data_IF_413705873650
#
_entry.id   IF_413705873650
#
_cell.length_a   1.000
_cell.length_b   1.000
_cell.length_c   1.000
_cell.angle_alpha   90.00
_cell.angle_beta   90.00
_cell.angle_gamma   90.00
#
_symmetry.space_group_name_H-M   'P 1'
#
loop_
_entity.id
_entity.type
_entity.pdbx_description
1 polymer ?
#
# COMPACT_ATOMS: atom_id res chain seq x y z
N UNK A 1 6.03 -12.54 7.39
CA UNK A 1 5.46 -14.06 7.80
C UNK A 1 4.40 -13.98 7.83
N UNK A 2 3.21 -13.45 8.79
CA UNK A 2 1.91 -13.52 8.39
C UNK A 2 0.96 -13.46 6.85
N UNK A 3 1.60 -13.06 6.56
CA UNK A 3 0.62 -12.41 4.95
C UNK A 3 1.69 -14.61 4.38
N UNK A 4 2.29 -14.37 4.45
CA UNK A 4 2.58 -16.19 4.03
C UNK A 4 2.21 -17.23 4.10
N UNK A 5 2.05 -16.70 5.79
CA UNK A 5 1.44 -18.40 6.56
C UNK A 5 0.20 -17.92 6.49
N UNK A 6 -0.50 -17.15 6.19
CA UNK A 6 -2.06 -16.79 5.54
C UNK A 6 -2.55 -17.30 4.22
N UNK A 7 -1.51 -17.58 3.71
CA UNK A 7 -1.73 -17.55 1.98
C UNK A 7 -1.48 -19.52 2.02
N UNK A 8 -0.51 -19.72 3.24
CA UNK A 8 0.10 -21.52 3.11
C UNK A 8 -1.31 -21.86 3.67
N UNK A 9 -1.85 -20.90 4.66
CA UNK A 9 -2.81 -21.76 5.45
C UNK A 9 -4.04 -22.14 4.03
N UNK A 10 -4.08 -21.08 3.58
CA UNK A 10 -5.37 -20.86 2.33
C UNK A 10 -5.51 -22.36 1.69
N UNK A 11 -3.69 -22.33 0.69
CA UNK A 11 -3.57 -23.37 -0.12
C UNK A 11 -3.63 -24.57 0.40
N UNK A 12 -3.07 -24.85 1.67
CA UNK A 12 -3.11 -26.04 2.36
C UNK A 12 -4.56 -27.24 2.34
N UNK A 13 -5.49 -25.91 2.76
CA UNK A 13 -6.64 -26.19 3.15
C UNK A 13 -7.20 -26.84 1.24
N UNK A 14 -6.76 -26.51 0.92
CA UNK A 14 -7.08 -27.01 -0.85
C UNK A 14 -6.26 -28.19 -1.49
N UNK A 15 -5.40 -28.69 -0.42
CA UNK A 15 -4.78 -29.94 -0.59
C UNK A 15 -2.88 -29.94 -1.02
N UNK A 16 -2.95 -28.42 -1.21
CA UNK A 16 -1.40 -27.98 -1.61
C UNK A 16 -0.66 -28.70 -0.77
N UNK A 17 0.67 -29.12 -0.96
CA UNK A 17 1.61 -28.90 0.10
C UNK A 17 2.85 -27.93 0.16
N UNK A 18 2.71 -26.52 1.19
CA UNK A 18 3.27 -25.54 1.04
C UNK A 18 4.11 -25.53 2.00
N UNK A 19 5.70 -25.11 1.65
CA UNK A 19 6.71 -25.10 2.49
C UNK A 19 7.19 -23.31 2.37
N UNK A 20 7.23 -22.96 3.82
CA UNK A 20 7.64 -21.30 3.79
C UNK A 20 9.19 -21.32 3.80
N UNK A 21 9.29 -20.55 2.78
CA UNK A 21 10.93 -19.81 2.81
C UNK A 21 11.11 -18.42 3.59
N UNK A 22 11.81 -18.65 4.53
CA UNK A 22 11.67 -17.08 5.40
C UNK A 22 13.05 -16.24 4.41
N UNK A 23 12.94 -14.78 4.51
CA UNK A 23 13.50 -14.27 3.87
C UNK A 23 14.05 -12.62 4.46
N UNK A 24 15.34 -12.11 4.38
CA UNK A 24 15.06 -10.98 4.76
C UNK A 24 15.85 -10.05 3.67
N UNK A 25 14.92 -8.93 3.42
CA UNK A 25 14.85 -7.60 2.38
C UNK A 25 16.24 -6.86 2.67
N UNK A 26 16.60 -6.48 1.90
CA UNK A 26 17.41 -5.10 2.00
C UNK A 26 16.82 -3.97 2.70
N UNK A 27 15.40 -4.02 2.17
CA UNK A 27 14.39 -2.84 2.88
C UNK A 27 14.04 -3.27 3.98
N UNK A 28 14.19 -4.37 4.24
CA UNK A 28 13.81 -4.43 6.48
C UNK A 28 15.04 -4.37 6.71
N UNK A 29 16.61 -3.99 6.30
CA UNK A 29 17.78 -4.30 6.92
C UNK A 29 17.98 -2.34 7.32
N UNK A 30 17.41 -1.51 5.89
CA UNK A 30 17.33 -0.16 6.36
C UNK A 30 16.68 0.66 7.50
N UNK A 31 17.20 0.85 8.03
CA UNK A 31 16.41 1.31 9.76
C UNK A 31 16.84 3.04 9.96
N UNK A 32 18.18 3.06 9.18
CA UNK A 32 18.20 5.07 9.57
C UNK A 32 18.42 6.08 8.43
N UNK A 33 17.81 5.68 7.51
CA UNK A 33 17.77 6.72 6.26
C UNK A 33 16.22 6.14 5.19
N UNK A 34 15.97 7.80 5.05
CA UNK A 34 14.88 7.69 4.25
C UNK A 34 14.45 6.51 3.06
N UNK A 35 13.80 5.76 2.53
CA UNK A 35 13.63 4.71 1.70
C UNK A 35 13.97 5.49 -0.09
N UNK A 36 13.27 7.14 -0.02
CA UNK A 36 13.08 7.59 -0.93
C UNK A 36 14.95 7.86 -1.53
N UNK A 37 15.99 8.21 -0.60
CA UNK A 37 17.03 8.76 -0.65
C UNK A 37 17.98 7.94 -0.83
N UNK A 38 17.80 6.68 -0.62
CA UNK A 38 18.32 5.10 -1.21
C UNK A 38 18.31 4.44 -2.18
N UNK A 39 17.09 5.25 -2.89
CA UNK A 39 16.93 5.21 -4.65
C UNK A 39 16.97 3.87 -5.35
N UNK A 40 16.35 2.84 -4.66
CA UNK A 40 16.30 1.14 -5.79
C UNK A 40 14.45 1.14 -5.34
N UNK A 41 14.03 1.20 -6.89
CA UNK A 41 12.68 0.39 -7.21
C UNK A 41 13.15 -1.04 -6.60
N UNK A 42 12.18 -1.46 -5.97
CA UNK A 42 12.19 -3.09 -5.64
C UNK A 42 13.08 -3.44 -4.38
N UNK A 43 13.18 -2.74 -3.31
CA UNK A 43 14.11 -2.72 -2.24
C UNK A 43 13.31 -3.83 -1.12
N UNK A 44 12.31 -4.13 -1.08
CA UNK A 44 11.11 -5.32 -0.40
C UNK A 44 11.44 -6.41 -1.75
N UNK A 45 11.45 -6.66 -2.40
CA UNK A 45 11.23 -7.34 -3.60
C UNK A 45 12.66 -8.30 -4.39
N UNK A 46 13.16 -7.82 -4.75
CA UNK A 46 14.35 -8.16 -5.52
C UNK A 46 14.93 -10.18 -4.67
N UNK A 47 14.96 -9.83 -3.69
CA UNK A 47 15.84 -10.95 -2.57
C UNK A 47 14.45 -12.08 -2.76
N UNK A 48 13.40 -11.71 -3.17
CA UNK A 48 11.99 -13.13 -3.53
C UNK A 48 11.84 -13.46 -4.84
N UNK A 49 12.54 -12.20 -5.90
CA UNK A 49 12.50 -12.27 -7.43
C UNK A 49 13.35 -12.85 -7.79
N UNK A 50 14.68 -12.89 -6.73
CA UNK A 50 15.83 -14.14 -7.00
C UNK A 50 15.52 -15.59 -6.82
N UNK A 51 14.80 -15.76 -5.40
CA UNK A 51 14.15 -16.96 -5.00
C UNK A 51 13.18 -17.37 -6.43
N UNK A 52 12.48 -16.54 -6.71
CA UNK A 52 11.67 -17.30 -7.73
C UNK A 52 12.16 -17.30 -9.10
N UNK A 53 13.31 -16.67 -9.14
CA UNK A 53 14.33 -17.21 -10.79
C UNK A 53 15.40 -18.21 -10.46
N UNK A 54 15.64 -18.54 -9.36
CA UNK A 54 16.23 -20.07 -9.27
C UNK A 54 15.84 -21.08 -8.66
N UNK A 55 14.20 -21.06 -8.62
CA UNK A 55 13.18 -21.92 -8.36
C UNK A 55 13.45 -22.44 -7.25
N UNK A 56 13.87 -21.54 -5.90
CA UNK A 56 13.66 -21.97 -4.60
C UNK A 56 12.52 -21.60 -3.82
N UNK A 57 11.78 -21.23 -4.59
CA UNK A 57 10.63 -20.51 -4.48
C UNK A 57 9.56 -20.55 -5.44
N UNK A 58 8.36 -20.93 -5.51
CA UNK A 58 7.19 -21.31 -6.75
C UNK A 58 6.23 -19.95 -6.56
N UNK A 59 6.12 -19.43 -5.22
CA UNK A 59 5.10 -18.10 -5.12
C UNK A 59 5.57 -16.95 -4.02
N UNK A 60 5.97 -15.96 -4.73
CA UNK A 60 5.97 -14.57 -3.32
C UNK A 60 4.96 -14.16 -2.83
N UNK A 61 4.71 -13.69 -1.91
CA UNK A 61 3.35 -13.30 -1.10
C UNK A 61 3.79 -11.73 -0.92
N UNK A 62 3.15 -10.75 -1.20
CA UNK A 62 3.44 -9.83 -0.78
C UNK A 62 2.33 -8.63 -0.31
N UNK A 63 2.44 -7.79 0.10
CA UNK A 63 1.67 -6.37 0.26
C UNK A 63 1.33 -5.51 -0.85
N UNK A 64 0.42 -5.79 -1.28
CA UNK A 64 0.51 -5.06 -3.13
C UNK A 64 0.68 -3.35 -3.15
N UNK A 65 0.58 -2.74 -2.28
CA UNK A 65 1.33 -1.44 -2.41
C UNK A 65 2.88 -1.44 -2.20
N UNK A 66 3.57 -2.40 -2.14
CA UNK A 66 5.08 -2.42 -1.84
C UNK A 66 5.60 -2.81 -3.04
N UNK A 67 4.61 -3.38 -3.82
CA UNK A 67 4.95 -4.36 -4.97
C UNK A 67 5.46 -3.42 -6.32
N UNK A 68 6.17 -3.14 -7.02
CA UNK A 68 6.33 -2.30 -8.11
C UNK A 68 5.22 -1.80 -8.86
N UNK A 69 5.37 -0.91 -9.82
CA UNK A 69 3.87 -0.71 -10.55
C UNK A 69 4.10 -1.34 -11.83
N UNK A 70 5.19 -1.13 -12.41
CA UNK A 70 5.50 -2.27 -13.10
C UNK A 70 6.33 -3.41 -13.06
N UNK A 71 5.73 -4.71 -13.15
CA UNK A 71 6.40 -5.87 -12.74
C UNK A 71 8.09 -6.40 -13.36
N UNK A 72 8.94 -6.25 -13.24
CA UNK A 72 10.39 -6.66 -14.25
C UNK A 72 9.91 -8.02 -15.19
N UNK A 73 10.62 -7.87 -16.14
CA UNK A 73 11.06 -8.86 -17.02
C UNK A 73 10.81 -10.43 -16.43
N UNK A 74 9.97 -11.41 -16.84
CA UNK A 74 10.19 -12.77 -16.09
C UNK A 74 8.89 -12.86 -14.98
N UNK A 75 8.82 -11.66 -14.20
CA UNK A 75 7.43 -12.01 -13.57
C UNK A 75 6.43 -11.57 -13.22
N UNK A 76 5.30 -11.61 -13.28
CA UNK A 76 3.86 -11.50 -12.84
C UNK A 76 3.16 -11.10 -12.16
N UNK A 77 2.16 -10.54 -11.64
CA UNK A 77 1.05 -10.89 -10.73
C UNK A 77 0.19 -11.89 -10.86
N UNK A 78 0.28 -13.15 -10.34
CA UNK A 78 -0.96 -14.15 -10.78
C UNK A 78 -2.10 -14.19 -9.72
N UNK A 79 -1.82 -13.45 -8.55
CA UNK A 79 -3.86 -12.94 -8.03
C UNK A 79 -3.21 -11.99 -7.05
N UNK A 80 -4.36 -11.26 -7.08
CA UNK A 80 -4.43 -10.71 -5.98
C UNK A 80 -5.85 -11.03 -5.13
N UNK A 81 -5.80 -11.23 -3.81
CA UNK A 81 -6.81 -11.67 -3.05
C UNK A 81 -7.95 -10.28 -2.08
N UNK A 82 -9.02 -11.12 -1.62
CA UNK A 82 -9.98 -10.06 -1.18
C UNK A 82 -9.02 -9.27 -0.46
N UNK A 83 -9.38 -7.52 -0.65
CA UNK A 83 -8.83 -6.43 -0.01
C UNK A 83 -8.87 -6.38 1.49
N UNK A 84 -8.34 -6.28 2.47
CA UNK A 84 -8.68 -6.34 4.22
C UNK A 84 -8.90 -4.55 3.91
N UNK A 85 -9.08 -3.86 4.80
CA UNK A 85 -9.29 -1.83 5.32
C UNK A 85 -8.56 -1.49 4.82
N UNK A 86 -8.33 -0.72 3.94
CA UNK A 86 -7.74 0.05 3.12
C UNK A 86 -7.44 1.67 3.79
N UNK A 87 -8.14 1.40 4.55
CA UNK A 87 -7.83 2.84 5.72
C UNK A 87 -6.55 2.69 5.99
N UNK A 88 -6.48 3.95 6.41
CA UNK A 88 -5.07 4.56 7.59
C UNK A 88 -5.78 4.41 8.93
N UNK A 89 -4.96 4.10 10.14
CA UNK A 89 -5.50 4.27 11.22
C UNK A 89 -4.54 5.26 12.03
N UNK A 90 -5.24 6.26 13.04
CA UNK A 90 -4.78 6.65 14.12
C UNK A 90 -4.16 5.79 15.04
N UNK A 91 -3.17 5.82 15.50
CA UNK A 91 -2.46 5.03 16.88
C UNK A 91 -1.92 6.13 17.78
N UNK A 92 -2.34 6.09 18.99
CA UNK A 92 -2.02 7.26 20.04
C UNK A 92 -2.01 6.76 21.57
N UNK A 93 -1.28 6.94 22.37
CA UNK A 93 -1.19 6.50 23.84
C UNK A 93 -2.56 7.25 24.39
N UNK A 94 -2.41 8.81 23.94
CA UNK A 94 -3.42 9.83 24.68
C UNK A 94 -4.29 10.45 24.03
N UNK A 95 -4.26 10.29 22.93
CA UNK A 95 -5.45 10.89 22.36
C UNK A 95 -6.08 10.28 21.37
N UNK A 96 -7.56 10.93 21.52
CA UNK A 96 -8.27 9.55 20.48
C UNK A 96 -8.49 9.84 19.20
N UNK A 97 -8.60 11.28 18.72
CA UNK A 97 -8.09 11.55 17.56
C UNK A 97 -7.22 12.34 17.11
N UNK A 98 -7.06 12.65 15.54
CA UNK A 98 -5.76 13.60 15.13
C UNK A 98 -6.22 14.75 15.47
N UNK A 99 -7.47 15.26 15.34
CA UNK A 99 -8.22 16.63 15.83
C UNK A 99 -7.88 16.59 17.34
N UNK A 100 -7.85 15.52 18.35
CA UNK A 100 -7.59 15.97 19.40
C UNK A 100 -6.04 16.80 19.67
N UNK A 101 -5.24 16.55 18.91
CA UNK A 101 -3.72 17.12 19.42
C UNK A 101 -3.95 18.72 19.41
N UNK A 102 -2.77 18.74 20.68
CA UNK A 102 -2.64 20.43 20.52
C UNK A 102 -1.29 20.84 19.59
N UNK A 103 -1.53 22.23 19.12
CA UNK A 103 -0.67 23.03 18.21
C UNK A 103 0.46 22.35 18.25
N UNK A 104 1.53 22.77 17.33
CA UNK A 104 2.43 22.14 17.61
C UNK A 104 3.12 20.68 17.77
N UNK A 105 1.66 19.76 17.86
CA UNK A 105 2.02 18.09 18.39
C UNK A 105 2.96 17.44 17.27
N UNK A 106 3.87 16.34 17.55
CA UNK A 106 4.45 15.98 16.78
C UNK A 106 4.06 14.16 16.75
N UNK A 107 3.76 14.09 14.80
CA UNK A 107 3.06 13.25 14.52
C UNK A 107 4.62 12.17 13.63
N UNK A 108 4.39 10.99 13.67
CA UNK A 108 5.25 10.09 12.78
C UNK A 108 4.77 9.28 11.98
N UNK A 109 5.30 9.44 10.53
CA UNK A 109 5.41 9.00 9.89
C UNK A 109 5.99 9.12 8.55
N UNK A 110 6.71 8.11 8.03
CA UNK A 110 7.69 8.56 6.64
C UNK A 110 7.33 8.56 5.23
N UNK A 111 5.84 8.45 5.19
CA UNK A 111 5.15 8.11 3.93
C UNK A 111 4.71 9.35 3.54
N UNK A 112 5.23 9.60 2.09
CA UNK A 112 4.81 11.09 1.78
C UNK A 112 3.23 11.52 1.18
N UNK A 113 2.77 10.50 0.90
CA UNK A 113 0.88 10.43 1.26
C UNK A 113 0.64 11.09 2.25
N UNK A 114 1.28 10.25 2.91
CA UNK A 114 0.48 10.41 4.66
C UNK A 114 1.17 12.01 4.68
N UNK A 115 2.09 12.33 5.19
CA UNK A 115 2.84 13.62 5.47
C UNK A 115 1.84 14.70 4.46
N UNK A 116 1.58 14.56 2.96
CA UNK A 116 0.89 15.67 2.30
C UNK A 116 -0.43 15.69 3.04
N UNK A 117 -1.30 15.13 3.12
CA UNK A 117 -2.68 14.33 3.30
C UNK A 117 -2.53 15.48 4.76
N UNK A 118 -1.63 14.98 5.76
CA UNK A 118 -1.91 15.35 7.12
C UNK A 118 -1.52 17.08 7.49
N UNK A 119 -0.63 17.33 5.96
CA UNK A 119 -0.67 18.49 6.25
C UNK A 119 -1.69 19.46 5.43
N UNK A 120 -2.26 18.50 4.62
CA UNK A 120 -4.04 19.96 4.35
C UNK A 120 -4.73 19.29 5.47
N UNK A 121 -4.71 18.71 6.00
CA UNK A 121 -5.29 18.48 7.41
C UNK A 121 -5.48 19.29 8.41
N UNK A 122 -3.99 19.16 9.08
CA UNK A 122 -3.66 20.18 10.57
C UNK A 122 -2.26 20.90 9.82
N UNK A 123 -2.52 21.48 9.21
CA UNK A 123 -0.87 22.65 8.97
C UNK A 123 -0.06 22.63 9.99
N UNK A 124 -0.64 23.10 11.36
CA UNK A 124 0.28 23.41 12.35
C UNK A 124 0.76 21.76 12.90
N UNK A 125 0.59 20.88 12.79
CA UNK A 125 1.86 20.18 13.23
C UNK A 125 2.93 19.26 12.84
N UNK A 126 3.93 18.81 13.60
CA UNK A 126 4.79 18.27 13.67
C UNK A 126 4.86 17.04 12.61
N UNK A 127 5.73 16.53 11.45
CA UNK A 127 5.45 15.74 10.88
C UNK A 127 7.45 15.41 10.38
N UNK A 128 7.20 14.13 11.38
CA UNK A 128 8.48 13.22 11.73
C UNK A 128 8.69 12.25 11.22
N UNK A 129 10.01 11.99 10.79
CA UNK A 129 10.32 10.44 10.09
C UNK A 129 10.07 9.07 10.93
N UNK A 130 9.23 7.94 11.20
CA UNK A 130 9.01 6.93 11.89
C UNK A 130 9.28 5.91 10.79
N UNK A 131 10.36 4.81 11.56
CA UNK A 131 10.94 3.90 10.64
C UNK A 131 10.58 2.20 11.67
N UNK A 132 11.02 1.57 10.84
CA UNK A 132 11.12 0.31 11.48
C UNK A 132 9.92 -0.66 10.94
N UNK A 133 10.34 -1.85 11.75
CA UNK A 133 8.53 -3.20 11.54
C UNK A 133 7.74 -2.13 12.53
N UNK A 134 6.23 -2.59 12.09
CA UNK A 134 5.47 -2.32 13.10
C UNK A 134 5.68 -2.15 14.42
N UNK A 135 6.44 -3.37 15.25
CA UNK A 135 6.61 -3.10 16.23
C UNK A 135 7.71 -2.21 16.83
N UNK A 136 8.72 -1.49 15.98
CA UNK A 136 9.45 -0.62 16.37
C UNK A 136 8.97 0.76 16.33
N UNK A 137 8.09 0.67 15.47
CA UNK A 137 7.05 2.32 15.18
C UNK A 137 6.17 2.06 16.67
N UNK A 138 5.52 1.20 17.73
CA UNK A 138 4.65 1.32 18.33
C UNK A 138 5.83 1.20 19.61
N UNK A 139 6.46 0.65 19.70
CA UNK A 139 7.42 0.96 20.79
C UNK A 139 8.09 2.04 21.01
N UNK A 140 8.49 2.99 19.71
CA UNK A 140 8.57 4.75 19.91
C UNK A 140 7.60 5.64 20.14
N UNK A 141 6.57 5.08 19.35
CA UNK A 141 5.14 5.80 20.17
C UNK A 141 4.93 5.52 21.70
N UNK A 142 5.24 4.10 22.11
CA UNK A 142 5.30 3.95 23.68
C UNK A 142 6.15 4.69 24.91
N UNK A 143 7.28 5.17 24.24
CA UNK A 143 8.38 5.87 24.73
C UNK A 143 8.01 7.61 24.46
N UNK A 144 7.20 7.83 23.72
CA UNK A 144 6.37 9.15 24.00
C UNK A 144 7.48 9.99 22.85
N UNK A 145 7.85 9.23 21.80
CA UNK A 145 8.89 10.17 20.46
C UNK A 145 7.41 10.36 19.65
N UNK A 146 6.25 10.43 19.73
CA UNK A 146 5.06 11.19 19.23
C UNK A 146 3.87 11.16 19.97
N UNK A 147 3.28 11.55 19.13
CA UNK A 147 1.97 11.98 20.12
C UNK A 147 1.20 10.86 19.60
N UNK A 148 1.40 10.48 18.53
CA UNK A 148 0.14 9.51 17.43
C UNK A 148 1.43 9.39 16.11
N UNK A 149 0.80 8.24 16.03
CA UNK A 149 1.48 7.70 14.52
C UNK A 149 0.85 7.33 13.44
N UNK A 150 0.64 6.86 12.33
CA UNK A 150 -0.46 6.63 11.27
C UNK A 150 -0.01 5.36 10.80
N UNK A 151 -1.02 4.79 10.64
CA UNK A 151 -0.31 3.05 10.13
C UNK A 151 -1.65 2.77 9.27
N UNK A 152 -1.56 1.59 8.66
CA UNK A 152 -2.67 1.11 7.54
C UNK A 152 -3.31 -0.13 8.18
N UNK A 153 -4.63 -0.03 8.66
CA UNK A 153 -5.43 -0.59 9.60
C UNK A 153 -5.44 -2.10 9.09
N UNK A 154 -4.85 -2.45 7.96
CA UNK A 154 -4.81 -3.57 7.42
C UNK A 154 -4.07 -4.62 8.09
N UNK A 155 -2.60 -3.80 8.44
CA UNK A 155 -1.53 -4.10 9.07
C UNK A 155 -1.64 -4.44 10.60
N UNK A 156 -2.32 -3.33 11.03
CA UNK A 156 -2.30 -3.74 12.74
C UNK A 156 -3.35 -5.04 12.71
N UNK A 157 -4.18 -4.95 12.00
CA UNK A 157 -5.77 -6.11 12.28
C UNK A 157 -5.12 -7.35 12.07
N UNK A 158 -3.80 -7.58 10.86
CA UNK A 158 -3.00 -8.65 10.86
C UNK A 158 -2.38 -9.59 11.71
N UNK A 159 -1.94 -8.25 12.61
CA UNK A 159 -1.24 -8.91 14.03
C UNK A 159 -1.87 -8.88 15.17
N UNK A 160 -2.74 -8.68 15.32
CA UNK A 160 -4.20 -9.11 16.00
C UNK A 160 -3.74 -7.80 17.08
N UNK A 161 -3.16 -6.59 16.70
CA UNK A 161 -3.19 -5.40 17.16
C UNK A 161 -4.28 -4.19 16.78
N UNK A 162 -5.72 -4.87 17.07
CA UNK A 162 -6.50 -3.42 16.32
C UNK A 162 -6.92 -2.65 17.47
N UNK A 163 -6.73 -3.41 18.88
CA UNK A 163 -6.98 -2.12 20.12
C UNK A 163 -5.89 -1.30 20.05
N UNK A 164 -5.10 -1.16 19.68
CA UNK A 164 -3.73 -0.46 19.57
C UNK A 164 -4.47 0.92 18.55
N UNK A 165 -5.68 0.53 17.49
CA UNK A 165 -6.40 1.34 16.68
C UNK A 165 -7.06 2.21 17.42
N UNK A 166 -7.26 3.45 17.25
CA UNK A 166 -7.88 4.88 18.49
C UNK A 166 -8.64 5.41 17.74
N UNK A 167 -8.61 5.40 16.46
CA UNK A 167 -9.46 6.35 15.33
C UNK A 167 -9.02 5.32 13.65
N UNK A 168 -10.21 5.21 12.96
CA UNK A 168 -10.14 5.10 11.70
C UNK A 168 -10.19 5.81 10.66
N UNK A 169 -9.39 6.30 9.99
CA UNK A 169 -9.77 7.37 9.23
C UNK A 169 -10.56 7.22 8.06
N UNK A 170 -11.79 8.18 7.86
CA UNK A 170 -12.28 8.10 6.63
C UNK A 170 -11.39 8.71 5.16
N UNK A 171 -12.08 7.34 4.43
CA UNK A 171 -10.86 8.38 2.92
C UNK A 171 -11.25 9.25 2.19
N UNK A 172 -11.91 9.99 2.74
CA UNK A 172 -12.10 11.37 2.39
C UNK A 172 -11.33 12.10 3.17
N UNK A 173 -10.37 11.94 4.36
CA UNK A 173 -9.91 12.25 5.05
C UNK A 173 -8.41 11.95 4.92
N UNK A 174 -7.87 10.87 4.81
CA UNK A 174 -7.15 10.33 4.35
C UNK A 174 -7.07 9.04 2.96
N UNK A 175 -6.98 9.07 2.12
CA UNK A 175 -7.19 8.64 0.89
C UNK A 175 -6.20 7.69 0.85
N UNK A 176 -6.16 6.38 0.78
CA UNK A 176 -5.13 5.35 0.81
C UNK A 176 -4.00 5.28 -0.14
N UNK A 177 -3.16 4.76 -0.19
CA UNK A 177 -2.04 3.90 -1.23
C UNK A 177 -2.59 3.59 -2.20
N UNK A 178 -2.20 3.44 -3.16
CA UNK A 178 -2.72 2.39 -4.33
C UNK A 178 -2.32 0.57 -3.70
N UNK A 179 -3.04 -0.13 -3.93
CA UNK A 179 -3.14 -1.65 -3.39
C UNK A 179 -3.02 -1.52 -1.76
N UNK A 180 -3.07 -0.70 -1.32
CA UNK A 180 -2.97 -0.98 0.51
C UNK A 180 -4.55 -1.58 0.67
N UNK A 181 -4.13 -2.72 1.50
CA UNK A 181 -5.04 -3.76 2.52
C UNK A 181 -4.87 -5.01 1.38
N UNK A 182 -4.89 -4.78 0.03
CA UNK A 182 -4.58 -6.25 -0.91
C UNK A 182 -3.50 -6.65 -1.05
N UNK A 183 -3.37 -8.21 -0.94
CA UNK A 183 -2.78 -8.76 -0.88
C UNK A 183 -2.27 -9.43 -2.82
N UNK A 184 -0.93 -9.53 -3.00
CA UNK A 184 -0.57 -9.90 -4.49
C UNK A 184 0.33 -11.30 -3.97
N UNK A 185 0.51 -11.57 -5.12
CA UNK A 185 0.98 -13.35 -5.26
C UNK A 185 1.75 -12.94 -6.47
N UNK A 186 2.88 -13.27 -6.84
CA UNK A 186 4.04 -12.89 -7.85
C UNK A 186 4.63 -14.21 -8.07
N UNK A 187 4.86 -14.32 -9.01
CA UNK A 187 5.16 -15.97 -10.15
C UNK A 187 6.46 -15.46 -11.07
N UNK A 188 6.97 -16.51 -11.31
CA UNK A 188 7.73 -16.96 -12.54
C UNK A 188 6.72 -16.36 -13.78
N UNK A 189 7.16 -15.96 -15.10
CA UNK A 189 5.86 -15.78 -16.28
C UNK A 189 6.00 -17.06 -16.41
N UNK A 190 5.15 -17.24 -17.46
CA UNK A 190 4.88 -18.95 -18.30
C UNK A 190 4.31 -20.47 -16.98
N UNK A 191 4.38 -20.19 -15.89
CA UNK A 191 4.17 -21.23 -14.93
C UNK A 191 2.28 -20.92 -14.78
N UNK A 192 1.86 -21.62 -15.63
CA UNK A 192 0.68 -22.02 -16.02
C UNK A 192 0.01 -23.02 -15.25
N UNK A 193 0.65 -23.61 -14.39
CA UNK A 193 0.38 -24.61 -13.29
C UNK A 193 0.01 -23.40 -11.73
N UNK A 194 0.61 -22.82 -11.59
CA UNK A 194 0.57 -21.66 -10.27
C UNK A 194 -0.70 -20.88 -10.76
N UNK A 195 -0.51 -20.36 -11.72
CA UNK A 195 -1.83 -19.62 -12.21
C UNK A 195 -3.25 -20.25 -12.13
N UNK A 196 -3.36 -21.42 -12.31
CA UNK A 196 -4.66 -22.71 -12.28
C UNK A 196 -4.57 -22.69 -10.71
N UNK A 197 -3.44 -22.73 -9.88
CA UNK A 197 -3.65 -23.55 -8.32
C UNK A 197 -4.03 -22.07 -7.85
N UNK A 198 -3.86 -21.06 -8.55
CA UNK A 198 -3.75 -19.62 -7.48
C UNK A 198 -5.41 -19.04 -7.49
N UNK A 199 -5.93 -19.07 -9.05
CA UNK A 199 -7.25 -18.67 -9.58
C UNK A 199 -8.43 -18.93 -8.67
N UNK A 200 -8.47 -19.62 -7.82
CA UNK A 200 -10.17 -19.52 -6.98
C UNK A 200 -9.26 -18.82 -5.15
N UNK A 201 -7.94 -18.01 -5.11
CA UNK A 201 -7.52 -17.09 -4.47
C UNK A 201 -7.82 -15.61 -5.28
N UNK A 202 -8.11 -15.66 -6.63
CA UNK A 202 -8.23 -14.10 -7.01
C UNK A 202 -9.85 -13.59 -6.58
N UNK A 203 -9.80 -12.58 -6.33
CA UNK A 203 -10.61 -11.60 -5.95
C UNK A 203 -10.99 -10.61 -6.60
N UNK A 204 -11.77 -11.04 -8.05
CA UNK A 204 -11.85 -10.02 -9.16
C UNK A 204 -12.24 -8.37 -8.81
N UNK A 205 -13.27 -8.08 -7.88
CA UNK A 205 -13.32 -6.70 -6.90
C UNK A 205 -12.19 -6.22 -6.83
N UNK A 206 -11.87 -6.75 -5.98
CA UNK A 206 -10.39 -6.40 -5.42
C UNK A 206 -9.27 -5.97 -6.61
N UNK A 207 -9.02 -6.56 -7.71
CA UNK A 207 -8.14 -6.94 -8.46
C UNK A 207 -8.00 -5.72 -9.59
N UNK A 208 -9.59 -5.41 -10.10
CA UNK A 208 -10.06 -4.23 -10.83
C UNK A 208 -9.54 -2.93 -9.82
N UNK A 209 -10.27 -3.05 -8.96
CA UNK A 209 -10.16 -1.34 -8.23
C UNK A 209 -8.74 -1.43 -7.71
N UNK A 210 -7.56 -2.39 -7.38
CA UNK A 210 -6.13 -1.85 -7.14
C UNK A 210 -5.40 -1.91 -8.71
N UNK A 211 -5.99 -2.37 -9.94
CA UNK A 211 -5.54 -2.15 -11.21
C UNK A 211 -5.45 -0.49 -11.64
N UNK A 212 -7.03 -0.19 -11.71
CA UNK A 212 -7.20 1.35 -11.58
C UNK A 212 -5.93 2.30 -10.41
N UNK A 213 -5.61 2.00 -9.23
CA UNK A 213 -4.79 2.34 -8.54
C UNK A 213 -3.32 2.44 -8.66
N UNK A 214 -3.04 1.67 -9.02
CA UNK A 214 -1.21 1.47 -9.92
C UNK A 214 -1.58 1.88 -11.40
N UNK A 215 -2.48 2.31 -12.21
CA UNK A 215 -2.45 2.58 -13.41
C UNK A 215 -2.18 4.27 -12.73
N UNK A 216 -3.01 4.92 -11.79
CA UNK A 216 -2.70 5.99 -11.55
C UNK A 216 -1.48 6.46 -10.94
N UNK A 217 -0.90 5.18 -9.87
CA UNK A 217 0.50 5.51 -9.47
C UNK A 217 1.46 5.34 -10.90
N UNK A 218 1.52 4.19 -11.70
CA UNK A 218 2.42 4.04 -12.69
C UNK A 218 2.76 5.10 -13.70
N UNK A 219 1.26 6.14 -14.01
CA UNK A 219 1.27 7.16 -14.96
C UNK A 219 1.89 8.59 -14.34
N UNK A 220 2.01 8.75 -12.62
CA UNK A 220 2.36 9.48 -12.22
C UNK A 220 4.26 9.16 -11.80
N UNK A 221 4.66 8.17 -11.95
CA UNK A 221 6.00 8.27 -11.53
C UNK A 221 6.43 6.68 -10.81
N UNK A 222 5.52 5.88 -10.51
CA UNK A 222 5.63 4.45 -10.26
C UNK A 222 6.55 4.16 -9.05
N UNK A 223 6.67 5.09 -8.05
CA UNK A 223 7.14 5.20 -6.82
C UNK A 223 6.34 4.81 -5.91
N UNK A 224 6.61 4.08 -4.67
CA UNK A 224 6.06 3.73 -3.38
C UNK A 224 6.28 5.18 -2.53
N UNK A 225 7.35 5.78 -2.94
CA UNK A 225 7.71 7.32 -2.82
C UNK A 225 7.37 8.37 -3.27
N UNK A 226 6.41 8.27 -4.03
CA UNK A 226 5.26 10.12 -4.55
C UNK A 226 4.45 9.89 -3.47
N UNK A 227 4.38 11.46 -3.15
CA UNK A 227 3.31 12.15 -2.26
C UNK A 227 2.08 11.67 -3.18
N UNK A 228 1.67 10.35 -3.62
CA UNK A 228 0.48 10.28 -4.08
C UNK A 228 -0.82 9.14 -3.05
N UNK A 229 -1.55 9.59 -3.79
CA UNK A 229 -2.74 8.55 -3.12
C UNK A 229 -3.40 8.04 -4.08
N UNK A 230 -4.26 7.09 -4.03
CA UNK A 230 -4.99 6.26 -4.99
C UNK A 230 -6.14 5.52 -4.50
N UNK A 231 -7.23 5.41 -4.48
CA UNK A 231 -8.07 4.32 -4.27
C UNK A 231 -9.47 4.16 -4.68
N UNK A 232 -9.97 3.14 -5.42
CA UNK A 232 -10.89 2.70 -5.89
C UNK A 232 -11.54 1.75 -5.28
N UNK A 233 -12.72 1.70 -5.36
CA UNK A 233 -14.38 0.63 -5.14
C UNK A 233 -14.92 0.52 -6.21
N UNK A 234 -15.44 -0.34 -6.54
CA UNK A 234 -16.44 -1.31 -7.30
C UNK A 234 -17.71 -1.59 -6.79
N UNK A 235 -18.66 -0.79 -7.49
CA UNK A 235 -20.10 -1.28 -6.81
C UNK A 235 -20.82 -1.74 -8.18
N UNK A 236 -21.02 -2.88 -8.31
CA UNK A 236 -21.74 -3.95 -9.60
C UNK A 236 -20.77 -3.67 -10.71
N UNK A 237 -20.87 -2.74 -11.92
CA UNK A 237 -20.12 -2.91 -13.06
C UNK A 237 -19.24 -1.32 -13.21
N UNK A 238 -19.60 -0.30 -12.01
CA UNK A 238 -18.88 1.22 -11.75
C UNK A 238 -17.83 1.17 -11.01
N UNK A 239 -16.70 1.64 -11.40
CA UNK A 239 -15.73 1.51 -10.35
C UNK A 239 -15.49 3.06 -10.03
N UNK A 240 -15.31 3.48 -9.06
CA UNK A 240 -15.27 4.36 -8.98
C UNK A 240 -13.40 4.89 -8.35
N UNK A 241 -12.75 5.85 -9.14
CA UNK A 241 -11.90 5.95 -8.38
C UNK A 241 -11.27 7.58 -7.93
N UNK A 242 -10.32 7.96 -6.78
CA UNK A 242 -10.34 9.00 -6.52
C UNK A 242 -8.70 8.92 -6.49
N UNK A 243 -7.53 10.10 -6.68
CA UNK A 243 -6.62 10.16 -6.26
C UNK A 243 -6.33 11.82 -6.13
N UNK A 244 -5.41 11.60 -5.20
CA UNK A 244 -4.78 12.54 -4.34
C UNK A 244 -3.28 13.24 -4.54
N UNK A 245 -2.78 14.11 -5.12
CA UNK A 245 -1.48 14.26 -4.63
C UNK A 245 -0.85 15.85 -4.24
N UNK A 246 0.24 15.41 -3.28
CA UNK A 246 0.68 16.52 -2.95
C UNK A 246 2.49 16.98 -2.96
N UNK A 247 2.50 18.31 -3.16
CA UNK A 247 3.91 18.58 -2.80
C UNK A 247 4.80 18.32 -1.74
N UNK A 248 5.32 17.97 -1.63
CA UNK A 248 6.18 17.67 -0.08
C UNK A 248 6.93 18.86 0.25
N UNK A 249 7.55 20.09 -0.50
CA UNK A 249 7.67 21.04 -0.13
C UNK A 249 6.60 21.86 0.72
N UNK A 250 5.19 21.83 0.03
CA UNK A 250 4.31 22.53 0.32
C UNK A 250 3.94 24.03 -0.75
N UNK A 251 5.34 23.97 -1.52
CA UNK A 251 4.51 25.10 -2.95
C UNK A 251 3.59 24.99 -3.47
N UNK A 252 2.37 23.16 -3.95
CA UNK A 252 1.79 23.43 -4.38
C UNK A 252 0.47 22.77 -4.07
N UNK A 253 -0.45 23.20 -3.50
CA UNK A 253 -1.80 22.77 -3.11
C UNK A 253 -2.25 21.53 -3.03
N UNK A 254 -2.65 20.59 -2.34
CA UNK A 254 -3.32 19.41 -2.86
C UNK A 254 -4.34 19.25 -4.20
N UNK A 255 -3.67 18.45 -4.99
CA UNK A 255 -4.84 18.04 -6.44
C UNK A 255 -5.32 16.97 -6.20
N UNK A 256 -6.21 17.07 -6.05
CA UNK A 256 -6.99 16.23 -6.39
C UNK A 256 -8.09 15.53 -7.58
N UNK A 257 -8.33 14.53 -8.35
CA UNK A 257 -9.15 13.65 -9.47
C UNK A 257 -10.03 13.15 -9.10
N UNK A 258 -10.74 12.62 -9.60
CA UNK A 258 -11.70 11.64 -9.17
C UNK A 258 -12.77 11.28 -10.94
N UNK A 259 -12.94 9.79 -10.85
CA UNK A 259 -13.68 9.85 -11.93
C UNK A 259 -14.57 8.08 -11.48
N UNK A 260 -15.66 8.12 -12.70
CA UNK A 260 -16.27 6.79 -12.04
C UNK A 260 -16.85 6.34 -13.52
N UNK A 261 -16.65 5.24 -13.58
CA UNK A 261 -17.00 4.43 -14.84
C UNK A 261 -17.12 2.75 -14.90
N UNK A 262 -17.77 2.46 -15.90
CA UNK A 262 -18.00 1.28 -16.41
C UNK A 262 -16.77 0.59 -16.65
N UNK A 263 -16.51 -0.72 -15.67
CA UNK A 263 -15.42 -1.68 -15.88
C UNK A 263 -15.66 -3.20 -15.99
N UNK A 264 -15.27 -3.63 -17.07
CA UNK A 264 -15.73 -5.44 -17.04
C UNK A 264 -14.47 -6.03 -17.13
N UNK A 265 -13.22 -5.34 -17.01
CA UNK A 265 -11.92 -6.20 -17.73
C UNK A 265 -10.75 -5.46 -16.80
N UNK A 266 -9.37 -5.58 -16.81
CA UNK A 266 -8.46 -5.14 -15.87
C UNK A 266 -8.03 -3.43 -16.93
N UNK A 267 -7.84 -3.98 -18.43
CA UNK A 267 -7.80 -2.30 -18.83
C UNK A 267 -8.80 -1.21 -18.93
N UNK A 268 -9.99 -1.68 -18.54
CA UNK A 268 -11.27 -0.69 -18.53
C UNK A 268 -10.96 0.05 -17.63
N UNK A 269 -10.51 -0.84 -16.14
CA UNK A 269 -10.06 0.04 -14.82
C UNK A 269 -8.35 0.88 -15.14
N UNK A 270 -7.56 -0.09 -15.75
CA UNK A 270 -6.29 1.12 -16.14
C UNK A 270 -6.56 2.05 -16.61
N UNK A 271 -7.25 1.96 -17.95
CA UNK A 271 -7.97 3.13 -18.74
C UNK A 271 -8.55 4.54 -18.01
N UNK A 272 -9.82 4.06 -16.88
CA UNK A 272 -10.18 5.11 -15.99
C UNK A 272 -8.90 5.46 -14.77
N UNK A 273 -7.53 4.34 -14.61
CA UNK A 273 -6.68 4.94 -13.76
C UNK A 273 -5.91 5.90 -14.65
N UNK A 274 -5.81 6.05 -16.01
CA UNK A 274 -4.61 6.53 -16.62
C UNK A 274 -5.80 8.03 -16.95
N UNK A 275 -6.64 7.94 -17.16
CA UNK A 275 -7.59 9.52 -17.10
C UNK A 275 -7.68 10.10 -16.02
N UNK A 276 -7.38 9.41 -14.49
CA UNK A 276 -7.51 10.05 -13.85
C UNK A 276 -5.83 10.56 -13.25
N UNK A 277 -5.00 10.22 -13.42
CA UNK A 277 -3.53 10.63 -13.49
C UNK A 277 -3.43 12.02 -14.70
N UNK A 278 -3.76 12.08 -15.78
CA UNK A 278 -3.82 13.01 -16.55
C UNK A 278 -4.60 14.51 -15.88
N UNK A 279 -5.69 14.12 -14.93
CA UNK A 279 -6.74 15.13 -14.81
C UNK A 279 -5.45 15.52 -13.09
N UNK A 280 -5.00 14.83 -13.00
CA UNK A 280 -3.74 14.95 -11.47
C UNK A 280 -2.86 16.06 -12.15
N UNK A 281 -2.51 15.66 -13.68
CA UNK A 281 -1.45 16.19 -14.48
C UNK A 281 -1.88 18.09 -14.53
N UNK A 282 -2.94 17.81 -14.93
CA UNK A 282 -4.05 19.14 -15.52
C UNK A 282 -3.99 19.83 -14.20
N UNK A 283 -3.90 19.16 -13.08
CA UNK A 283 -4.30 20.13 -12.05
C UNK A 283 -2.96 20.72 -11.57
N UNK A 284 -1.64 20.51 -11.37
CA UNK A 284 -0.26 20.71 -11.63
C UNK A 284 0.58 19.49 -10.96
N UNK A 285 -0.62 18.43 -10.79
CA UNK A 285 0.70 17.35 -10.05
C UNK A 285 2.03 16.90 -11.18
N UNK A 286 2.94 16.44 -10.50
CA UNK A 286 4.45 15.91 -11.54
C UNK A 286 4.71 15.19 -10.75
#
# INVERSE_FOLDING_TARGET
MWQAEHVQAILQSRGFEVKLLGMTTQGDQILDRSLSKVGGKGLFVKELEVALSEGRADIAVHSLKDVPMDMPEGFSLACVMEREDPRDAWVSSQYATLMDLPQGAVVGTSSLRRTVLLRALRPDLKIEPLRGNLDTRLRKLDEGQYAGIILAAAGLKRLKLSDRIRHVFDTNQMLPAAGQGALGIEICEGRSDLVAALQPLVHTTSWLAVAAERAVSRAMGGSCSMPLAAHATLAGDVLSLRAAWGDPEGAVQLVNAAISGAVSSLQDAEDLGLQVAHELKRGGAH
#
